data_IF_230057942999
#
_entry.id   IF_230057942999
#
_cell.length_a   1.000
_cell.length_b   1.000
_cell.length_c   1.000
_cell.angle_alpha   90.00
_cell.angle_beta   90.00
_cell.angle_gamma   90.00
#
_symmetry.space_group_name_H-M   'P 1'
#
loop_
_entity.id
_entity.type
_entity.pdbx_description
1 polymer ?
#
# COMPACT_ATOMS: atom_id res chain seq x y z
N UNK A 1 8.42 -7.61 -17.96
CA UNK A 1 7.93 -7.58 -16.66
C UNK A 1 8.06 -8.66 -15.73
N UNK A 2 9.27 -7.90 -14.58
CA UNK A 2 8.88 -9.34 -13.53
C UNK A 2 7.57 -9.02 -12.82
N UNK A 3 6.75 -9.88 -11.98
CA UNK A 3 5.47 -10.08 -11.18
C UNK A 3 6.30 -10.52 -9.97
N UNK A 4 7.54 -10.26 -9.96
CA UNK A 4 8.06 -10.49 -8.56
C UNK A 4 8.19 -9.16 -7.33
N UNK A 5 7.49 -9.21 -6.59
CA UNK A 5 7.63 -7.89 -5.79
C UNK A 5 8.44 -8.19 -4.51
N UNK A 6 9.15 -7.28 -4.54
CA UNK A 6 10.33 -7.15 -3.53
C UNK A 6 10.09 -7.52 -2.33
N UNK A 7 10.10 -8.52 -1.25
CA UNK A 7 9.52 -9.36 0.01
C UNK A 7 10.77 -8.03 0.98
N UNK A 8 11.53 -7.80 0.58
CA UNK A 8 12.56 -6.78 1.55
C UNK A 8 11.72 -6.02 2.10
N UNK A 9 11.81 -5.74 3.37
CA UNK A 9 11.61 -4.69 4.25
C UNK A 9 12.65 -4.28 5.17
N UNK A 10 13.00 -2.94 5.31
CA UNK A 10 13.85 -2.55 6.49
C UNK A 10 13.18 -2.68 7.64
N UNK A 11 14.07 -3.30 8.77
CA UNK A 11 13.52 -3.37 10.42
C UNK A 11 13.14 -2.00 11.01
N UNK A 12 13.17 -1.09 10.93
CA UNK A 12 12.82 0.08 11.28
C UNK A 12 11.69 0.76 10.41
N UNK A 13 10.85 0.18 9.16
CA UNK A 13 10.03 0.41 8.93
C UNK A 13 8.60 1.18 9.58
N UNK A 14 8.30 2.47 9.28
CA UNK A 14 7.45 3.02 10.02
C UNK A 14 6.29 2.26 10.48
N UNK A 15 5.32 2.07 11.47
CA UNK A 15 4.47 1.14 11.86
C UNK A 15 3.70 2.40 11.97
N UNK A 16 1.96 2.15 11.76
CA UNK A 16 0.74 2.80 12.27
C UNK A 16 0.58 1.88 13.74
N UNK A 17 -0.41 2.46 14.57
CA UNK A 17 -0.82 2.38 15.91
C UNK A 17 -1.00 1.13 15.89
N UNK A 18 -1.79 0.62 14.95
CA UNK A 18 -2.11 -1.11 15.28
C UNK A 18 -0.55 -2.18 14.64
N UNK A 19 0.77 -1.36 14.57
CA UNK A 19 1.37 -2.03 14.52
C UNK A 19 1.83 -2.64 12.68
N UNK A 20 1.02 -2.24 12.19
CA UNK A 20 1.17 -2.55 10.27
C UNK A 20 1.78 -1.67 9.57
N UNK A 21 2.60 -1.88 8.60
CA UNK A 21 3.25 -0.89 7.79
C UNK A 21 2.44 -0.62 6.80
N UNK A 22 2.92 0.11 5.90
CA UNK A 22 2.26 0.93 4.24
C UNK A 22 1.68 -0.55 3.29
N UNK A 23 2.72 -1.44 3.41
CA UNK A 23 2.38 -2.70 2.78
C UNK A 23 1.37 -3.58 2.84
N UNK A 24 1.20 -3.57 4.29
CA UNK A 24 0.08 -4.21 4.52
C UNK A 24 -1.37 -3.80 4.27
N UNK A 25 -1.35 -1.97 3.63
CA UNK A 25 -2.30 -1.68 2.39
C UNK A 25 -2.33 -1.50 1.38
N UNK A 26 -1.05 -2.78 0.82
CA UNK A 26 -1.30 -2.30 -0.41
C UNK A 26 -2.14 -4.10 -1.18
N UNK A 27 -2.42 -3.48 -2.82
CA UNK A 27 -2.74 -4.74 -3.09
C UNK A 27 -1.78 -4.97 -4.26
N UNK A 28 -2.43 -5.78 -4.68
CA UNK A 28 -1.93 -6.38 -6.39
C UNK A 28 -1.21 -5.21 -7.38
N UNK A 29 0.28 -5.65 -7.78
CA UNK A 29 0.79 -4.69 -8.94
C UNK A 29 -0.54 -4.36 -9.91
N UNK A 30 -0.02 -3.11 -9.96
CA UNK A 30 -1.06 -2.12 -10.80
C UNK A 30 -0.81 -2.27 -12.77
N UNK A 31 -1.69 -2.36 -13.16
CA UNK A 31 -1.65 -2.42 -14.47
C UNK A 31 -1.76 -1.02 -15.39
N UNK A 32 -1.90 0.16 -14.32
CA UNK A 32 -1.63 1.26 -15.16
C UNK A 32 -0.13 1.84 -15.31
N UNK A 33 -0.39 3.01 -16.49
CA UNK A 33 1.08 3.20 -16.95
C UNK A 33 1.59 3.95 -15.94
N UNK A 34 3.24 3.47 -15.45
CA UNK A 34 4.33 4.00 -14.75
C UNK A 34 4.22 5.48 -14.52
N UNK A 35 3.63 6.19 -13.34
CA UNK A 35 3.45 7.66 -13.26
C UNK A 35 2.73 8.22 -13.69
N UNK A 36 1.48 7.02 -13.95
CA UNK A 36 0.24 7.67 -13.82
C UNK A 36 -0.42 8.58 -12.62
N UNK A 37 -1.20 9.52 -12.41
CA UNK A 37 -2.49 10.22 -11.63
C UNK A 37 -2.89 8.99 -10.56
N UNK A 38 -3.47 7.91 -11.70
CA UNK A 38 -4.38 6.88 -10.91
C UNK A 38 -3.67 6.15 -10.10
N UNK A 39 -2.40 5.71 -10.40
CA UNK A 39 -1.17 5.40 -9.40
C UNK A 39 -0.86 5.82 -8.14
N UNK A 40 -0.86 7.33 -8.59
CA UNK A 40 -0.35 8.56 -7.41
C UNK A 40 -1.92 8.69 -6.72
N UNK A 41 -3.20 8.55 -6.76
CA UNK A 41 -4.46 8.71 -6.13
C UNK A 41 -4.80 7.52 -5.32
N UNK A 42 -4.40 6.34 -6.15
CA UNK A 42 -4.44 4.99 -5.46
C UNK A 42 -3.38 4.95 -4.18
N UNK A 43 -2.08 5.36 -4.59
CA UNK A 43 -0.81 5.59 -3.48
C UNK A 43 -1.48 6.62 -2.73
N UNK A 44 -2.15 7.48 -2.46
CA UNK A 44 -2.74 8.72 -1.81
C UNK A 44 -4.07 8.12 -0.22
N UNK A 45 -4.89 7.55 -1.19
CA UNK A 45 -5.95 6.31 -0.35
C UNK A 45 -5.16 5.32 0.67
N UNK A 46 -4.39 4.63 0.21
CA UNK A 46 -3.47 3.47 1.11
C UNK A 46 -2.73 4.32 2.22
N UNK A 47 -1.88 5.17 1.63
CA UNK A 47 -1.35 6.86 2.69
C UNK A 47 -2.33 6.70 3.65
N UNK A 48 -3.12 6.93 3.37
CA UNK A 48 -4.27 7.89 4.17
C UNK A 48 -5.10 6.47 5.38
N UNK A 49 -5.47 5.46 4.66
CA UNK A 49 -6.02 4.33 5.85
C UNK A 49 -5.10 3.66 6.69
N UNK A 50 -3.68 3.79 6.34
CA UNK A 50 -2.52 3.62 7.55
C UNK A 50 -1.94 4.49 8.16
N UNK A 51 -2.45 5.71 7.69
CA UNK A 51 -2.08 7.03 8.65
C UNK A 51 -3.45 7.02 10.00
N UNK A 52 -4.71 6.80 9.53
CA UNK A 52 -5.84 6.38 9.99
C UNK A 52 -6.20 5.28 10.77
N UNK A 53 -4.77 4.48 11.30
CA UNK A 53 -5.00 3.08 11.75
C UNK A 53 -5.46 2.29 11.20
N UNK A 54 -6.48 1.99 10.55
CA UNK A 54 -7.28 1.59 10.26
C UNK A 54 -7.34 -0.09 9.85
N UNK A 55 -7.97 -1.02 10.19
CA UNK A 55 -7.62 -2.36 10.19
C UNK A 55 -7.40 -2.80 8.95
N UNK A 56 -6.63 -3.38 8.65
CA UNK A 56 -6.02 -4.01 7.49
C UNK A 56 -7.48 -4.58 6.55
N UNK A 57 -7.81 -5.55 7.61
CA UNK A 57 -8.95 -7.03 7.01
C UNK A 57 -10.23 -6.16 7.14
N UNK A 58 -10.34 -4.94 7.54
CA UNK A 58 -11.78 -3.88 6.94
C UNK A 58 -11.47 -3.06 5.89
N UNK A 59 -10.70 -3.21 4.92
CA UNK A 59 -10.71 -2.56 3.76
C UNK A 59 -10.95 -3.49 2.19
N UNK A 60 -11.37 -3.07 1.72
CA UNK A 60 -11.39 -3.79 0.40
C UNK A 60 -10.72 -2.12 -1.15
N UNK A 61 -9.81 -2.74 -1.45
CA UNK A 61 -8.70 -1.89 -2.32
C UNK A 61 -9.36 -2.49 -3.53
N UNK A 62 -10.27 -1.72 -4.79
CA UNK A 62 -10.38 -2.05 -6.27
C UNK A 62 -10.28 -0.71 -6.59
N UNK A 63 -9.11 -1.53 -7.84
CA UNK A 63 -8.45 -1.02 -9.06
C UNK A 63 -8.67 -1.84 -10.24
#
# INVERSE_FOLDING_TARGET
>A
MSYQIPKFRHPELPVNELGYTRAAYEGTISTLCAGCGHDSISGAIVRACHELSIEPHKIAKLS
#
